data_IF_654516011729
#
_entry.id   IF_654516011729
#
_cell.length_a   1.000
_cell.length_b   1.000
_cell.length_c   1.000
_cell.angle_alpha   90.00
_cell.angle_beta   90.00
_cell.angle_gamma   90.00
#
_symmetry.space_group_name_H-M   'P 1'
#
loop_
_entity.id
_entity.type
_entity.pdbx_description
1 polymer ?
#
# COMPACT_ATOMS: atom_id res chain seq x y z
N UNK A 1 1.26 -29.02 -21.15
CA UNK A 1 1.47 -27.95 -20.80
C UNK A 1 2.41 -27.51 -20.02
N UNK A 2 3.75 -27.08 -20.75
CA UNK A 2 5.53 -27.07 -20.27
C UNK A 2 4.98 -25.78 -19.38
N UNK A 3 6.20 -25.88 -18.81
CA UNK A 3 6.58 -25.07 -17.26
C UNK A 3 6.63 -23.65 -17.93
N UNK A 4 6.90 -23.59 -19.48
CA UNK A 4 7.35 -22.15 -20.10
C UNK A 4 5.70 -21.31 -20.40
N UNK A 5 4.98 -22.39 -21.10
CA UNK A 5 3.58 -21.86 -20.93
C UNK A 5 2.69 -21.54 -19.90
N UNK A 6 2.91 -22.50 -18.41
CA UNK A 6 2.14 -21.97 -17.44
C UNK A 6 2.82 -20.64 -16.91
N UNK A 7 3.92 -20.27 -17.46
CA UNK A 7 4.40 -18.80 -16.65
C UNK A 7 4.18 -18.25 -17.77
N UNK A 8 4.67 -18.62 -19.02
CA UNK A 8 3.83 -17.33 -19.87
C UNK A 8 2.64 -16.44 -19.26
N UNK A 9 1.25 -17.64 -19.21
CA UNK A 9 0.11 -17.71 -19.19
C UNK A 9 -0.42 -17.08 -17.47
N UNK A 10 0.36 -17.12 -16.68
CA UNK A 10 0.70 -16.74 -15.33
C UNK A 10 1.32 -14.93 -15.43
N UNK A 11 2.21 -14.63 -16.28
CA UNK A 11 2.32 -13.24 -16.61
C UNK A 11 1.41 -12.53 -17.27
N UNK A 12 0.55 -13.12 -18.48
CA UNK A 12 -0.23 -12.47 -19.05
C UNK A 12 -1.48 -12.33 -17.87
N UNK A 13 -1.84 -13.22 -17.15
CA UNK A 13 -2.92 -12.65 -15.93
C UNK A 13 -2.53 -11.97 -15.26
N UNK A 14 -0.90 -11.67 -14.43
CA UNK A 14 -0.77 -10.65 -13.83
C UNK A 14 -1.21 -9.56 -14.95
N UNK A 15 -0.64 -9.30 -15.90
CA UNK A 15 -0.75 -8.03 -17.06
C UNK A 15 -2.17 -7.68 -16.51
N UNK A 16 -3.56 -8.44 -16.98
CA UNK A 16 -4.88 -8.37 -17.15
C UNK A 16 -5.21 -7.49 -15.94
N UNK A 17 -4.68 -8.61 -15.06
CA UNK A 17 -5.12 -8.04 -13.76
C UNK A 17 -4.43 -6.37 -13.63
N UNK A 18 -3.63 -6.38 -13.50
CA UNK A 18 -3.07 -4.70 -13.16
C UNK A 18 -4.14 -3.61 -14.02
N UNK A 19 -3.85 -3.96 -15.84
CA UNK A 19 -4.88 -3.04 -16.26
C UNK A 19 -6.22 -2.93 -15.72
N UNK A 20 -6.98 -4.23 -15.03
CA UNK A 20 -8.02 -3.87 -14.50
C UNK A 20 -8.13 -2.87 -13.73
N UNK A 21 -7.33 -3.16 -12.72
CA UNK A 21 -7.14 -2.14 -11.24
C UNK A 21 -6.29 -1.05 -11.75
N UNK A 22 -5.77 -0.86 -12.61
CA UNK A 22 -5.40 0.65 -12.80
C UNK A 22 -6.50 1.62 -13.41
N UNK A 23 -7.61 0.72 -14.38
CA UNK A 23 -9.07 1.50 -14.34
C UNK A 23 -9.82 1.82 -13.29
N UNK A 24 -10.26 0.67 -12.47
CA UNK A 24 -10.51 1.23 -11.51
C UNK A 24 -10.48 2.06 -10.72
N UNK A 25 -9.05 2.20 -9.97
CA UNK A 25 -8.59 3.48 -9.96
C UNK A 25 -8.63 4.96 -10.67
N UNK A 26 -8.16 4.96 -11.82
CA UNK A 26 -8.84 5.61 -12.78
C UNK A 26 -10.50 6.37 -12.53
N UNK A 27 -11.04 5.31 -12.64
CA UNK A 27 -12.12 5.60 -12.69
C UNK A 27 -13.04 6.43 -10.89
N UNK A 28 -12.52 5.72 -10.33
CA UNK A 28 -12.91 6.73 -9.03
C UNK A 28 -11.84 8.21 -8.50
N UNK A 29 -10.81 8.40 -9.86
CA UNK A 29 -9.92 9.31 -9.49
C UNK A 29 -9.16 9.39 -9.06
N UNK A 30 -8.62 8.23 -8.78
CA UNK A 30 -7.13 8.35 -7.68
C UNK A 30 -5.52 7.81 -9.31
N UNK A 31 -6.13 8.10 -9.82
CA UNK A 31 -4.67 7.80 -11.06
C UNK A 31 -4.01 9.29 -10.30
N UNK A 32 -2.66 8.99 -10.69
CA UNK A 32 -1.77 9.87 -10.12
C UNK A 32 -0.95 10.15 -8.39
N UNK A 33 -2.39 9.71 -7.95
CA UNK A 33 -2.52 9.45 -6.64
C UNK A 33 -0.91 9.43 -5.62
N UNK A 34 -0.46 9.87 -4.81
CA UNK A 34 0.70 9.53 -4.14
C UNK A 34 0.28 8.45 -3.05
N UNK A 35 1.08 7.59 -3.12
CA UNK A 35 1.20 6.28 -1.98
C UNK A 35 2.55 5.69 -1.34
N UNK A 36 2.43 5.66 -0.36
CA UNK A 36 3.55 4.66 0.41
C UNK A 36 3.30 3.52 1.14
N UNK A 37 3.81 2.57 0.83
CA UNK A 37 3.27 1.63 1.47
C UNK A 37 4.61 1.15 2.92
N UNK A 38 4.49 0.55 4.14
CA UNK A 38 4.82 0.26 5.12
C UNK A 38 4.59 -1.25 5.59
N UNK A 39 5.05 -1.71 6.71
CA UNK A 39 4.67 -2.83 7.18
C UNK A 39 5.10 -2.85 9.10
N UNK A 40 4.32 -3.12 9.79
CA UNK A 40 4.48 -3.57 11.00
C UNK A 40 5.95 -4.90 11.27
N UNK A 41 6.63 -4.11 12.45
CA UNK A 41 7.66 -5.56 12.92
C UNK A 41 7.41 -5.50 14.24
N UNK A 42 7.21 -7.22 14.57
CA UNK A 42 6.38 -7.72 15.56
C UNK A 42 7.67 -7.20 16.80
N UNK A 43 7.14 -7.10 18.00
CA UNK A 43 7.73 -6.45 19.21
C UNK A 43 8.75 -5.35 19.12
N UNK A 44 8.51 -4.70 18.01
CA UNK A 44 9.40 -3.58 17.48
C UNK A 44 8.41 -2.04 17.19
N UNK A 45 8.67 -0.95 18.22
CA UNK A 45 8.07 0.06 17.50
C UNK A 45 8.61 0.74 16.69
N UNK A 46 9.26 -0.05 15.27
CA UNK A 46 9.76 0.42 13.85
C UNK A 46 8.55 -0.41 13.31
N UNK A 47 8.79 -0.04 11.64
CA UNK A 47 7.92 -0.02 10.58
C UNK A 47 9.35 -0.55 9.27
N UNK A 48 8.99 -1.77 8.67
CA UNK A 48 9.66 -1.36 7.09
C UNK A 48 9.31 -0.31 6.48
N UNK A 49 9.65 0.59 5.74
CA UNK A 49 9.02 1.58 4.59
C UNK A 49 9.89 0.75 3.72
N UNK A 50 9.06 0.79 2.48
CA UNK A 50 9.28 -0.30 1.16
C UNK A 50 9.99 1.33 0.18
N UNK A 51 10.83 0.73 -0.41
CA UNK A 51 12.00 1.83 -1.49
C UNK A 51 11.66 1.32 -2.67
N UNK A 52 12.04 2.15 -3.63
CA UNK A 52 11.50 2.15 -4.65
C UNK A 52 11.49 1.19 -5.77
N UNK A 53 12.69 0.37 -5.03
CA UNK A 53 13.03 -0.95 -5.59
C UNK A 53 12.18 -2.70 -5.55
N UNK A 54 11.54 -1.36 -4.67
CA UNK A 54 10.58 -2.94 -3.86
C UNK A 54 9.54 -3.35 -4.67
N UNK A 55 8.80 -4.67 -5.11
CA UNK A 55 7.96 -5.37 -5.20
C UNK A 55 6.39 -4.33 -5.26
N UNK A 56 6.25 -3.82 -3.86
CA UNK A 56 5.22 -3.36 -4.06
C UNK A 56 5.03 -2.02 -4.77
N UNK A 57 6.05 -1.28 -4.61
CA UNK A 57 6.27 0.16 -5.13
C UNK A 57 6.36 -0.14 -6.91
N UNK A 58 6.63 -1.03 -7.44
CA UNK A 58 6.78 -1.31 -8.97
C UNK A 58 5.64 -1.38 -9.14
N UNK A 59 4.78 -2.27 -8.61
CA UNK A 59 2.80 -2.54 -8.97
C UNK A 59 2.48 -1.39 -8.44
N UNK A 60 2.39 -0.41 -7.52
CA UNK A 60 1.83 0.83 -7.35
C UNK A 60 1.98 1.55 -8.97
N UNK A 61 3.44 1.81 -9.24
CA UNK A 61 3.75 2.67 -10.49
C UNK A 61 2.74 1.92 -11.41
N UNK A 62 2.86 0.77 -11.80
CA UNK A 62 1.88 -0.08 -12.87
C UNK A 62 0.79 -0.07 -12.67
N UNK A 63 0.13 0.90 -11.52
CA UNK A 63 -1.44 0.98 -11.33
C UNK A 63 -1.73 2.55 -11.73
N UNK A 64 -0.97 2.81 -12.67
CA UNK A 64 -0.77 4.63 -12.73
C UNK A 64 -0.60 5.74 -11.15
N UNK A 65 0.16 4.42 -9.74
CA UNK A 65 0.15 5.51 -8.73
C UNK A 65 1.51 5.70 -8.74
N UNK A 66 1.77 7.20 -7.76
CA UNK A 66 2.95 7.89 -7.76
C UNK A 66 3.46 7.28 -6.24
N UNK A 67 4.71 6.31 -6.49
CA UNK A 67 5.02 6.11 -4.86
C UNK A 67 5.77 7.26 -4.25
N UNK A 68 5.75 7.33 -2.98
CA UNK A 68 5.60 8.91 -2.16
C UNK A 68 6.61 8.59 -1.65
N UNK A 69 7.97 7.82 -1.61
CA UNK A 69 9.10 7.37 -0.63
C UNK A 69 10.31 7.69 -1.90
N UNK A 70 10.71 8.89 -1.43
CA UNK A 70 11.81 9.50 -1.90
C UNK A 70 13.05 9.39 -0.87
N UNK A 71 13.48 8.17 -1.09
CA UNK A 71 15.28 7.41 -0.59
C UNK A 71 15.36 6.97 -1.38
N UNK A 72 16.91 6.30 -1.14
CA UNK A 72 17.50 5.58 -2.29
C UNK A 72 17.55 3.92 -1.85
N UNK A 73 17.56 3.70 -2.95
CA UNK A 73 16.95 1.94 -2.96
C UNK A 73 17.34 1.35 -1.89
N UNK A 74 16.73 0.66 -0.68
CA UNK A 74 17.25 -0.44 -0.16
C UNK A 74 18.04 -1.46 -0.44
N UNK A 75 18.97 -2.55 0.06
CA UNK A 75 19.18 -3.77 0.00
C UNK A 75 18.28 -4.58 -0.67
N UNK A 76 17.36 -4.43 0.31
CA UNK A 76 16.05 -5.82 0.75
C UNK A 76 15.27 -5.02 -0.01
N UNK A 77 14.57 -3.82 -0.62
CA UNK A 77 13.64 -3.34 -0.88
C UNK A 77 13.34 -2.70 0.49
N UNK A 78 13.42 -2.22 1.54
CA UNK A 78 12.72 -1.32 2.54
C UNK A 78 13.99 -0.66 3.34
N UNK A 79 14.01 0.28 3.88
CA UNK A 79 14.26 0.47 5.53
C UNK A 79 13.64 0.24 6.70
N UNK A 80 13.97 0.35 8.37
CA UNK A 80 13.41 0.11 9.47
C UNK A 80 13.77 1.37 9.99
N UNK A 81 12.45 1.86 9.71
CA UNK A 81 12.06 3.34 10.28
C UNK A 81 10.92 3.69 11.25
N UNK A 82 11.27 4.67 11.90
CA UNK A 82 10.24 5.30 13.10
C UNK A 82 9.23 5.88 12.32
N UNK A 83 8.14 6.33 12.69
CA UNK A 83 6.89 6.75 13.32
C UNK A 83 6.96 8.17 12.33
N UNK A 84 8.26 9.05 13.00
CA UNK A 84 8.57 10.41 12.25
C UNK A 84 8.73 10.46 10.98
N UNK A 85 9.60 9.21 10.38
CA UNK A 85 9.54 9.02 9.04
C UNK A 85 8.45 9.02 7.80
N UNK A 86 7.76 7.88 8.45
CA UNK A 86 5.98 7.85 8.37
C UNK A 86 5.67 9.25 8.03
N UNK A 87 5.39 10.18 8.99
CA UNK A 87 4.97 11.39 8.85
C UNK A 87 5.41 12.71 8.34
N UNK A 88 6.75 12.51 7.52
CA UNK A 88 7.25 12.54 6.59
C UNK A 88 6.61 12.26 4.84
N UNK A 89 5.71 11.56 4.72
CA UNK A 89 5.26 11.43 3.59
C UNK A 89 4.48 12.18 3.14
N UNK A 90 3.60 13.19 3.90
CA UNK A 90 2.99 14.38 3.40
C UNK A 90 1.64 13.91 3.14
N UNK A 91 1.39 14.43 1.85
CA UNK A 91 -0.72 13.78 1.46
C UNK A 91 -0.25 12.82 0.73
N UNK A 92 -0.06 12.04 1.14
CA UNK A 92 0.21 10.14 0.06
C UNK A 92 -0.94 9.87 0.74
N UNK A 93 -1.27 8.72 0.35
CA UNK A 93 -2.05 7.66 0.72
C UNK A 93 -0.99 7.07 1.34
N UNK A 94 -1.29 6.49 2.98
CA UNK A 94 -0.31 5.02 3.32
C UNK A 94 -1.37 3.59 2.60
N UNK A 95 -0.29 2.81 2.59
CA UNK A 95 -1.10 1.42 3.12
C UNK A 95 0.41 0.13 3.60
N UNK A 96 -0.42 0.09 5.47
CA UNK A 96 0.14 -0.54 6.10
C UNK A 96 -0.12 -2.37 6.00
N UNK A 97 1.03 -2.97 6.14
CA UNK A 97 0.77 -4.23 5.82
C UNK A 97 1.14 -4.72 7.69
N UNK A 98 0.17 -5.17 8.36
CA UNK A 98 0.23 -5.38 9.43
C UNK A 98 -0.69 -6.83 10.28
N UNK A 99 -0.47 -7.56 11.26
CA UNK A 99 -1.09 -8.69 12.12
C UNK A 99 -2.11 -8.05 13.03
N UNK A 100 -1.92 -6.82 13.37
CA UNK A 100 -3.06 -6.40 13.83
C UNK A 100 -4.76 -6.39 13.17
N UNK A 101 -5.82 -6.63 13.58
CA UNK A 101 -6.95 -5.99 13.53
C UNK A 101 -7.70 -5.26 13.49
N UNK A 102 -7.29 -4.56 14.17
CA UNK A 102 -7.44 -3.04 14.28
C UNK A 102 -6.26 -2.14 14.10
N UNK A 103 -6.76 -0.91 13.52
CA UNK A 103 -5.71 -0.09 13.66
C UNK A 103 -4.66 0.57 14.26
N UNK A 104 -3.26 0.40 14.66
CA UNK A 104 -2.50 0.85 15.29
C UNK A 104 -2.47 2.66 15.68
N UNK A 105 -3.81 3.13 14.62
CA UNK A 105 -3.55 4.54 15.19
C UNK A 105 -4.75 4.03 15.86
N UNK A 106 -6.25 3.66 15.94
CA UNK A 106 -6.94 3.60 16.91
C UNK A 106 -6.68 3.19 17.79
N UNK A 107 -6.59 2.42 17.90
CA UNK A 107 -5.87 1.24 19.26
C UNK A 107 -4.57 1.29 19.70
N UNK A 108 -4.15 1.31 20.46
CA UNK A 108 -2.53 0.21 20.92
C UNK A 108 -1.89 2.06 21.97
N UNK A 109 -0.95 1.63 22.50
CA UNK A 109 -0.25 2.25 23.22
C UNK A 109 0.37 3.55 22.28
N UNK A 110 0.75 3.43 21.25
CA UNK A 110 1.13 4.53 20.25
C UNK A 110 0.13 5.51 19.54
N UNK A 111 -1.30 4.91 19.70
CA UNK A 111 -2.44 5.78 18.98
C UNK A 111 -2.41 7.04 18.48
N UNK A 112 -1.72 7.63 20.09
CA UNK A 112 -1.87 9.17 19.47
C UNK A 112 -0.78 9.51 18.53
N UNK A 113 0.65 9.22 18.73
CA UNK A 113 2.14 9.15 18.11
C UNK A 113 1.55 9.00 16.86
N UNK A 114 0.24 8.28 16.38
CA UNK A 114 0.32 8.02 14.76
C UNK A 114 -0.36 9.13 14.81
N UNK A 115 -1.18 10.29 15.09
CA UNK A 115 -1.49 10.93 14.83
C UNK A 115 -0.65 12.76 14.06
N UNK A 116 0.65 12.44 14.13
CA UNK A 116 1.77 12.89 13.21
C UNK A 116 1.62 12.75 12.02
N UNK A 117 1.24 11.46 11.68
CA UNK A 117 0.87 10.92 10.46
C UNK A 117 0.08 11.62 9.36
N UNK A 118 0.24 12.51 8.78
CA UNK A 118 -0.69 13.12 7.75
C UNK A 118 -1.71 12.31 6.92
N UNK A 119 -1.38 11.26 6.68
CA UNK A 119 -2.54 10.20 6.43
C UNK A 119 -3.19 9.47 7.70
N UNK A 120 -3.12 9.49 8.20
CA UNK A 120 -3.80 9.05 9.24
C UNK A 120 -4.85 10.12 9.74
N UNK A 121 -4.83 11.80 10.03
CA UNK A 121 -5.16 12.40 10.13
C UNK A 121 -6.51 13.00 9.11
N UNK A 122 -5.62 12.69 7.84
CA UNK A 122 -6.32 12.90 6.32
C UNK A 122 -7.27 11.39 6.30
N UNK A 123 -7.58 10.41 6.76
CA UNK A 123 -8.14 9.35 6.88
C UNK A 123 -7.91 8.47 5.55
N UNK A 124 -6.52 8.72 5.11
CA UNK A 124 -5.80 8.08 3.75
C UNK A 124 -4.87 6.97 4.40
N UNK A 125 -5.11 6.65 5.62
CA UNK A 125 -3.84 5.05 6.13
C UNK A 125 -5.15 3.75 5.67
N UNK A 126 -4.42 3.00 5.21
CA UNK A 126 -5.56 1.95 5.18
C UNK A 126 -4.91 0.75 5.54
N UNK A 127 -5.32 -0.07 6.05
CA UNK A 127 -4.58 -1.58 6.02
C UNK A 127 -4.70 -2.38 5.48
N UNK A 128 -3.68 -3.30 5.38
CA UNK A 128 -3.60 -4.43 4.39
C UNK A 128 -3.44 -5.93 5.50
N UNK A 129 -3.97 -7.00 4.78
CA UNK A 129 -3.89 -8.11 6.59
C UNK A 129 -2.34 -8.88 5.98
N UNK A 130 -1.83 -9.24 6.94
CA UNK A 130 -0.67 -10.01 6.54
C UNK A 130 -0.25 -11.16 5.04
N UNK A 131 -1.64 -11.61 4.77
CA UNK A 131 -1.48 -12.51 3.70
C UNK A 131 -0.90 -11.47 2.24
N UNK A 132 -1.36 -10.20 2.45
CA UNK A 132 -0.70 -9.02 1.39
C UNK A 132 0.89 -9.00 1.66
N UNK A 133 1.24 -10.15 1.39
CA UNK A 133 2.85 -10.16 1.03
C UNK A 133 3.49 -9.33 0.05
N UNK A 134 4.40 -8.52 0.53
CA UNK A 134 5.10 -7.10 -0.53
C UNK A 134 6.18 -8.28 -1.32
N UNK A 135 6.66 -8.94 -0.67
CA UNK A 135 7.66 -9.90 -1.27
C UNK A 135 6.75 -11.18 -2.19
N UNK A 136 7.72 -11.89 -3.05
CA UNK A 136 7.70 -12.94 -3.87
C UNK A 136 7.43 -12.82 -5.57
N UNK A 137 6.91 -13.95 -6.31
CA UNK A 137 6.20 -14.51 -7.51
C UNK A 137 5.27 -13.62 -8.18
N UNK A 138 5.20 -14.00 -9.12
CA UNK A 138 3.63 -13.53 -9.78
C UNK A 138 2.76 -13.78 -9.11
N UNK A 139 1.58 -14.48 -8.69
CA UNK A 139 0.70 -14.97 -7.77
C UNK A 139 0.94 -13.64 -6.49
N UNK A 140 1.98 -13.40 -6.11
CA UNK A 140 1.92 -12.45 -4.75
C UNK A 140 1.86 -11.35 -5.47
N UNK A 141 2.35 -10.96 -6.20
CA UNK A 141 2.33 -9.75 -7.12
C UNK A 141 0.64 -9.68 -7.15
N UNK A 142 0.15 -9.96 -7.95
CA UNK A 142 -1.33 -10.02 -8.43
C UNK A 142 -2.23 -9.48 -7.44
N UNK A 143 -1.95 -10.71 -5.95
CA UNK A 143 -2.97 -10.46 -4.20
C UNK A 143 -2.38 -8.94 -4.71
N UNK A 144 -1.02 -8.93 -4.08
CA UNK A 144 -0.86 -7.60 -3.49
C UNK A 144 -1.90 -6.26 -4.51
N UNK A 145 -1.29 -6.24 -5.72
CA UNK A 145 -2.20 -5.02 -7.11
C UNK A 145 -3.54 -5.04 -6.43
N UNK A 146 -4.37 -6.19 -5.96
CA UNK A 146 -6.21 -6.23 -6.05
C UNK A 146 -6.13 -5.68 -4.33
N UNK A 147 -5.61 -6.16 -3.85
CA UNK A 147 -5.66 -5.51 -2.49
C UNK A 147 -5.48 -4.32 -2.09
N UNK A 148 -4.18 -3.74 -2.39
CA UNK A 148 -3.86 -2.59 -2.48
C UNK A 148 -5.18 -1.26 -3.36
N UNK A 149 -5.47 -1.79 -4.43
CA UNK A 149 -6.81 -1.18 -5.42
C UNK A 149 -7.76 -1.35 -4.34
N UNK A 150 -8.17 -2.67 -3.55
CA UNK A 150 -9.46 -2.22 -2.70
C UNK A 150 -9.28 -1.69 -1.68
N UNK A 151 -8.16 -1.34 -0.66
CA UNK A 151 -7.93 -0.90 0.45
C UNK A 151 -7.80 0.97 0.07
N UNK A 152 -7.39 1.30 -0.84
CA UNK A 152 -7.85 2.73 -1.84
C UNK A 152 -9.08 3.15 -2.07
N UNK A 153 -9.57 2.36 -2.65
CA UNK A 153 -11.31 2.38 -3.36
C UNK A 153 -12.18 2.49 -2.17
N UNK A 154 -12.01 1.61 -0.70
CA UNK A 154 -12.76 1.85 0.35
C UNK A 154 -12.54 3.28 1.11
N UNK A 155 -11.56 3.56 1.19
CA UNK A 155 -11.20 4.48 1.80
C UNK A 155 -12.05 5.84 1.15
N UNK A 156 -12.27 6.06 -0.10
CA UNK A 156 -12.77 6.80 -0.81
C UNK A 156 -14.92 6.91 -0.54
N UNK A 157 -14.65 5.90 -0.65
CA UNK A 157 -15.90 5.38 -0.38
C UNK A 157 -16.33 6.15 1.45
N UNK A 158 -15.95 5.82 2.10
CA UNK A 158 -16.00 5.93 3.70
C UNK A 158 -15.91 8.03 3.83
N UNK A 159 -14.82 8.14 2.64
CA UNK A 159 -14.91 9.70 3.07
C UNK A 159 -15.77 10.32 2.06
N UNK A 160 -16.47 10.16 1.00
CA UNK A 160 -17.62 10.74 0.29
C UNK A 160 -18.98 10.25 1.01
N UNK A 161 -19.09 9.65 1.85
CA UNK A 161 -20.06 9.55 2.98
C UNK A 161 -20.17 10.42 3.85
N UNK A 162 -19.26 10.84 4.60
CA UNK A 162 -18.85 11.93 5.61
C UNK A 162 -19.01 13.60 5.02
N UNK A 163 -18.52 13.08 3.80
CA UNK A 163 -18.89 15.01 3.07
C UNK A 163 -20.17 15.16 2.50
N UNK A 164 -21.50 14.42 2.14
CA UNK A 164 -22.52 14.48 1.84
C UNK A 164 -23.04 14.86 2.93
N UNK A 165 -23.16 14.59 4.37
CA UNK A 165 -23.33 14.28 5.77
C UNK A 165 -23.14 16.33 6.38
N UNK A 166 -22.36 16.76 5.47
CA UNK A 166 -22.38 18.35 6.00
C UNK A 166 -23.19 19.44 4.82
#
# INVERSE_FOLDING_TARGET
>A
VSRSEAAEASIDELHATLDAQRQRLADAGLAGARVFVSSTLPGAHRYRLFTQNAMAAQILKRLDLRYAVDRPDALYGFDTVGLTTLAGTGDAHGLLITFAETPPWVEGPRAAAWQAVPAVRAQRMHLLSRDTAPFGGVATAQRFAVRAAEALLSGQVSQRSQSADK
#
